data_IF_014487007311
#
_entry.id   IF_014487007311
#
_cell.length_a   1.000
_cell.length_b   1.000
_cell.length_c   1.000
_cell.angle_alpha   90.00
_cell.angle_beta   90.00
_cell.angle_gamma   90.00
#
_symmetry.space_group_name_H-M   'P 1'
#
loop_
_entity.id
_entity.type
_entity.pdbx_description
1 polymer ?
#
# COMPACT_ATOMS: atom_id res chain seq x y z
N UNK A 1 -25.07 37.95 63.13
CA UNK A 1 -23.99 37.59 62.28
C UNK A 1 -23.37 38.27 61.23
N UNK A 2 -22.53 38.14 61.00
CA UNK A 2 -21.24 39.27 60.20
C UNK A 2 -21.86 39.41 59.31
N UNK A 3 -22.31 40.16 58.26
CA UNK A 3 -22.33 40.48 56.81
C UNK A 3 -21.03 39.67 56.40
N UNK A 4 -19.84 40.27 56.87
CA UNK A 4 -18.41 39.98 56.24
C UNK A 4 -18.62 38.17 56.15
N UNK A 5 -18.44 37.61 57.24
CA UNK A 5 -18.98 36.50 57.13
C UNK A 5 -19.65 35.26 56.61
N UNK A 6 -20.81 36.10 56.50
CA UNK A 6 -21.88 35.81 55.22
C UNK A 6 -21.38 36.21 53.60
N UNK A 7 -20.70 36.56 53.32
CA UNK A 7 -20.11 37.19 51.73
C UNK A 7 -19.21 36.11 51.49
N UNK A 8 -17.92 35.79 52.53
CA UNK A 8 -16.89 35.16 53.01
C UNK A 8 -17.52 33.51 53.11
N UNK A 9 -18.54 33.08 53.30
CA UNK A 9 -18.82 32.02 53.04
C UNK A 9 -19.42 31.62 51.55
N UNK A 10 -20.33 32.52 51.44
CA UNK A 10 -20.82 32.89 49.73
C UNK A 10 -19.81 32.53 48.35
N UNK A 11 -18.81 33.39 48.83
CA UNK A 11 -17.67 33.42 48.19
C UNK A 11 -16.76 31.73 48.12
N UNK A 12 -16.57 31.62 49.13
CA UNK A 12 -16.02 29.86 49.36
C UNK A 12 -16.86 28.95 48.73
N UNK A 13 -18.04 28.92 48.47
CA UNK A 13 -19.40 28.26 48.19
C UNK A 13 -19.07 28.08 46.65
N UNK A 14 -19.08 29.52 46.28
CA UNK A 14 -19.13 29.50 44.95
C UNK A 14 -17.84 29.19 44.21
N UNK A 15 -16.71 29.16 44.76
CA UNK A 15 -15.42 29.20 44.60
C UNK A 15 -14.80 27.41 44.21
N UNK A 16 -15.77 26.99 45.56
CA UNK A 16 -15.77 25.40 45.58
C UNK A 16 -16.35 24.74 44.06
N UNK A 17 -17.66 25.45 44.26
CA UNK A 17 -18.74 24.99 43.18
C UNK A 17 -17.91 25.01 42.01
N UNK A 18 -17.53 26.46 41.42
CA UNK A 18 -16.39 26.39 40.09
C UNK A 18 -15.30 25.73 39.60
N UNK A 19 -14.81 25.24 41.31
CA UNK A 19 -14.14 24.01 41.18
C UNK A 19 -13.85 23.06 40.79
N UNK A 20 -15.10 22.42 41.19
CA UNK A 20 -15.90 21.24 41.26
C UNK A 20 -16.52 21.01 39.54
N UNK A 21 -17.31 21.99 39.09
CA UNK A 21 -17.85 21.76 37.96
C UNK A 21 -16.94 22.08 36.52
N UNK A 22 -15.08 22.93 37.19
CA UNK A 22 -14.33 22.94 36.29
C UNK A 22 -13.79 21.55 36.06
N UNK A 23 -13.36 20.93 37.39
CA UNK A 23 -12.86 19.56 37.21
C UNK A 23 -13.40 18.69 36.76
N UNK A 24 -14.55 18.83 37.00
CA UNK A 24 -15.59 17.70 36.70
C UNK A 24 -15.82 17.98 34.58
N UNK A 25 -15.80 19.05 34.20
CA UNK A 25 -15.86 19.21 32.74
C UNK A 25 -13.93 18.82 32.36
N UNK A 26 -13.15 19.26 33.19
CA UNK A 26 -11.63 18.42 32.44
C UNK A 26 -11.47 17.32 32.31
N UNK A 27 -12.20 16.78 33.87
CA UNK A 27 -11.99 15.17 33.89
C UNK A 27 -12.54 14.69 32.28
N UNK A 28 -13.54 14.91 31.80
CA UNK A 28 -14.52 14.70 30.49
C UNK A 28 -14.04 14.87 29.77
N UNK A 29 -13.41 16.09 29.38
CA UNK A 29 -12.74 16.11 27.92
C UNK A 29 -11.30 15.35 27.96
N UNK A 30 -10.37 15.13 29.19
CA UNK A 30 -9.47 14.46 29.19
C UNK A 30 -9.73 12.54 28.73
N UNK A 31 -11.07 12.33 29.08
CA UNK A 31 -11.22 11.09 28.68
C UNK A 31 -11.92 11.10 27.39
N UNK A 32 -12.90 12.10 26.68
CA UNK A 32 -12.77 12.12 25.59
C UNK A 32 -11.91 12.27 24.51
N UNK A 33 -10.41 12.95 25.27
CA UNK A 33 -9.16 12.82 24.41
C UNK A 33 -8.95 11.66 24.07
N UNK A 34 -8.72 10.74 25.72
CA UNK A 34 -8.20 9.62 25.60
C UNK A 34 -8.45 8.12 24.77
N UNK A 35 -10.06 8.36 24.20
CA UNK A 35 -10.68 7.45 23.74
C UNK A 35 -10.88 7.70 22.41
N UNK A 36 -10.96 9.20 21.89
CA UNK A 36 -10.33 9.18 20.48
C UNK A 36 -8.55 9.06 20.02
N UNK A 37 -7.71 8.90 20.88
CA UNK A 37 -6.51 8.73 21.07
C UNK A 37 -6.37 7.39 21.04
N UNK A 38 -7.19 6.40 21.34
CA UNK A 38 -7.18 4.93 21.97
C UNK A 38 -8.07 3.98 20.17
N UNK A 39 -8.83 5.01 19.93
CA UNK A 39 -9.32 4.87 18.60
C UNK A 39 -8.44 4.77 17.56
N UNK A 40 -6.99 5.44 17.45
CA UNK A 40 -6.40 5.19 16.28
C UNK A 40 -6.10 3.96 15.97
N UNK A 41 -5.77 3.31 14.62
CA UNK A 41 -5.05 1.87 14.24
C UNK A 41 -3.82 1.82 14.63
N UNK A 42 -3.45 0.83 15.29
CA UNK A 42 -1.68 0.42 15.60
C UNK A 42 -1.09 -0.42 14.20
N UNK A 43 -0.60 0.48 13.99
CA UNK A 43 0.12 -0.45 12.78
C UNK A 43 1.03 -1.88 13.69
N UNK A 44 0.79 -3.08 13.62
CA UNK A 44 1.46 -3.86 14.23
C UNK A 44 2.09 -4.59 12.71
N UNK A 45 3.34 -4.26 12.92
CA UNK A 45 4.52 -4.77 11.60
C UNK A 45 5.15 -5.99 12.25
N UNK A 46 4.07 -7.09 11.68
CA UNK A 46 4.48 -8.44 11.93
C UNK A 46 5.40 -8.66 10.38
N UNK A 47 6.18 -9.93 10.40
CA UNK A 47 6.85 -10.49 9.57
C UNK A 47 6.46 -10.87 8.15
N UNK A 48 5.34 -11.02 8.39
CA UNK A 48 4.21 -11.10 7.47
C UNK A 48 3.67 -9.70 6.23
N UNK A 49 3.66 -8.77 7.45
CA UNK A 49 3.30 -7.31 6.73
C UNK A 49 4.53 -6.65 7.09
N UNK A 50 5.56 -7.09 6.81
CA UNK A 50 7.05 -6.51 6.61
C UNK A 50 6.80 -5.86 4.81
N UNK A 51 7.21 -4.62 4.64
CA UNK A 51 7.52 -4.19 3.06
C UNK A 51 8.59 -5.12 2.26
N UNK A 52 8.30 -5.12 1.44
CA UNK A 52 9.12 -5.34 0.11
C UNK A 52 10.66 -4.88 0.56
N UNK A 53 11.28 -5.77 0.17
CA UNK A 53 13.03 -5.21 0.46
C UNK A 53 13.73 -5.94 -1.14
N UNK A 54 14.67 -5.27 -1.18
CA UNK A 54 15.43 -5.20 -2.30
C UNK A 54 16.50 -6.64 -2.27
N UNK A 55 16.27 -8.03 -2.96
CA UNK A 55 16.59 -9.47 -2.96
C UNK A 55 15.36 -10.15 -2.19
N UNK A 56 14.47 -10.06 -1.74
CA UNK A 56 13.19 -10.48 -1.44
C UNK A 56 13.18 -11.61 -2.95
N UNK A 57 12.70 -12.68 -2.57
CA UNK A 57 12.00 -14.08 -3.81
C UNK A 57 10.86 -13.72 -4.06
N UNK A 58 10.87 -12.97 -5.65
CA UNK A 58 8.88 -13.54 -5.87
C UNK A 58 8.29 -14.78 -6.10
N UNK A 59 7.81 -15.09 -5.38
CA UNK A 59 6.69 -16.00 -5.10
C UNK A 59 5.61 -15.95 -5.65
N UNK A 60 5.01 -17.24 -6.20
CA UNK A 60 3.18 -17.09 -6.93
C UNK A 60 2.03 -16.69 -5.75
N UNK A 61 1.21 -15.95 -5.88
CA UNK A 61 0.21 -15.89 -5.04
C UNK A 61 -0.23 -17.19 -4.72
N UNK A 62 -0.45 -18.12 -3.64
CA UNK A 62 -0.85 -19.48 -2.84
C UNK A 62 -1.40 -19.20 -2.06
N UNK A 63 -2.10 -19.93 -1.68
CA UNK A 63 -2.76 -20.29 -0.04
C UNK A 63 -2.12 -21.04 0.85
N UNK A 64 -2.26 -21.72 1.56
CA UNK A 64 -1.37 -22.49 2.65
C UNK A 64 -0.98 -22.98 1.93
N UNK A 65 0.50 -23.47 2.03
CA UNK A 65 1.36 -24.69 2.01
C UNK A 65 2.44 -24.09 2.05
N UNK A 66 3.86 -24.87 1.29
CA UNK A 66 5.00 -24.27 1.03
C UNK A 66 4.91 -23.30 -0.17
N UNK A 67 6.04 -21.82 -0.16
CA UNK A 67 5.72 -20.61 -1.21
C UNK A 67 6.77 -21.66 -2.48
N UNK A 68 5.97 -21.42 -3.88
CA UNK A 68 6.45 -21.58 -4.80
C UNK A 68 7.59 -20.27 -5.56
N UNK A 69 8.88 -20.06 -5.39
CA UNK A 69 9.16 -19.55 -6.15
C UNK A 69 9.17 -19.61 -7.29
N UNK A 70 8.86 -18.00 -8.02
CA UNK A 70 8.69 -18.14 -9.76
C UNK A 70 10.35 -18.59 -9.81
N UNK A 71 10.40 -18.75 -11.37
CA UNK A 71 11.12 -19.59 -12.29
C UNK A 71 11.10 -18.73 -13.20
N UNK A 72 12.37 -17.94 -13.75
CA UNK A 72 12.44 -17.71 -15.25
C UNK A 72 11.26 -18.95 -16.71
N UNK A 73 12.06 -19.59 -16.33
CA UNK A 73 11.38 -21.11 -17.41
C UNK A 73 10.07 -21.08 -17.40
N UNK A 74 9.57 -21.00 -15.70
CA UNK A 74 7.83 -20.67 -16.26
C UNK A 74 7.47 -20.19 -16.55
N UNK A 75 7.49 -18.58 -16.92
CA UNK A 75 6.58 -18.07 -17.91
C UNK A 75 7.32 -17.55 -18.95
N UNK A 76 6.78 -17.99 -19.76
CA UNK A 76 6.55 -17.95 -21.31
C UNK A 76 6.15 -16.31 -21.78
N UNK A 77 6.60 -15.95 -22.79
CA UNK A 77 6.53 -14.45 -23.39
C UNK A 77 5.08 -14.74 -23.80
N UNK A 78 4.83 -13.59 -23.51
CA UNK A 78 2.33 -13.61 -24.09
C UNK A 78 1.59 -14.05 -23.21
N UNK A 79 2.70 -14.44 -22.81
CA UNK A 79 1.42 -15.69 -21.52
C UNK A 79 1.16 -14.70 -20.42
N UNK A 80 -0.42 -14.65 -19.99
CA UNK A 80 -0.84 -13.86 -18.77
C UNK A 80 -0.01 -13.50 -17.76
N UNK A 81 -0.36 -11.87 -16.96
CA UNK A 81 0.76 -12.16 -15.85
C UNK A 81 0.16 -12.88 -14.68
N UNK A 82 0.71 -13.02 -13.61
CA UNK A 82 0.61 -13.98 -12.68
C UNK A 82 0.87 -13.01 -11.23
N UNK A 83 -0.24 -13.37 -9.95
CA UNK A 83 -0.14 -12.64 -8.90
C UNK A 83 1.32 -13.02 -7.90
N UNK A 84 1.62 -12.38 -7.51
CA UNK A 84 3.24 -12.85 -6.50
C UNK A 84 3.15 -11.80 -5.73
N UNK A 85 3.94 -12.50 -4.31
CA UNK A 85 4.41 -11.87 -3.37
C UNK A 85 5.76 -11.63 -3.21
N UNK A 86 6.24 -10.64 -2.07
CA UNK A 86 8.02 -11.07 -2.33
C UNK A 86 7.96 -11.91 -0.62
N UNK A 87 9.23 -12.79 -0.90
CA UNK A 87 9.32 -13.60 0.10
C UNK A 87 10.81 -13.58 0.78
N UNK A 88 10.96 -13.05 1.84
CA UNK A 88 12.34 -12.98 2.35
C UNK A 88 13.31 -14.15 2.40
N UNK A 89 14.53 -14.26 2.01
CA UNK A 89 15.22 -15.16 1.37
C UNK A 89 16.08 -16.06 2.57
N UNK A 90 16.01 -15.52 4.13
CA UNK A 90 16.84 -16.12 5.07
C UNK A 90 15.63 -16.69 5.82
N UNK A 91 14.25 -15.85 6.02
CA UNK A 91 13.70 -16.67 7.07
C UNK A 91 12.55 -17.29 6.21
N UNK A 92 12.22 -16.92 5.20
CA UNK A 92 11.22 -17.66 4.11
C UNK A 92 9.78 -17.27 4.17
N UNK A 93 9.38 -16.49 5.26
CA UNK A 93 8.71 -15.19 5.49
C UNK A 93 7.95 -14.94 4.29
N UNK A 94 6.93 -15.01 3.71
CA UNK A 94 6.04 -14.61 2.66
C UNK A 94 5.44 -13.12 3.18
N UNK A 95 5.59 -11.88 2.77
CA UNK A 95 5.56 -10.91 3.15
C UNK A 95 3.75 -10.31 2.71
N UNK A 96 2.64 -11.52 2.17
CA UNK A 96 1.51 -11.56 2.04
C UNK A 96 0.26 -10.66 2.69
N UNK A 97 0.89 -10.44 4.23
CA UNK A 97 0.39 -10.04 5.06
C UNK A 97 -0.23 -8.49 4.97
N UNK A 98 0.92 -7.49 3.78
CA UNK A 98 0.39 -6.14 3.56
C UNK A 98 0.33 -6.06 1.84
N UNK A 99 -1.02 -6.19 1.93
CA UNK A 99 -1.75 -5.71 0.66
C UNK A 99 -0.58 -4.89 -0.64
N UNK A 100 -0.07 -3.79 0.35
CA UNK A 100 1.00 -3.06 -1.14
C UNK A 100 2.26 -3.93 -1.41
N UNK A 101 2.39 -5.39 -0.98
CA UNK A 101 3.30 -6.17 -1.52
C UNK A 101 2.59 -7.05 -2.54
N UNK A 102 0.98 -6.57 -2.74
CA UNK A 102 0.89 -7.85 -4.23
C UNK A 102 1.80 -7.17 -5.45
N UNK A 103 2.14 -8.31 -6.07
CA UNK A 103 2.64 -7.95 -7.35
C UNK A 103 2.39 -8.38 -8.54
N UNK A 104 2.15 -8.08 -9.64
CA UNK A 104 1.88 -8.81 -10.97
C UNK A 104 3.53 -8.75 -11.80
N UNK A 105 3.49 -9.86 -12.52
CA UNK A 105 4.87 -10.49 -12.72
C UNK A 105 3.88 -10.88 -14.32
N UNK A 106 4.72 -10.68 -15.12
CA UNK A 106 4.30 -11.26 -16.69
C UNK A 106 6.30 -11.13 -16.86
N UNK A 107 5.85 -11.97 -18.31
CA UNK A 107 7.04 -11.76 -19.45
C UNK A 107 6.58 -11.50 -21.42
N UNK A 108 7.43 -10.68 -21.38
CA UNK A 108 7.43 -10.15 -23.21
C UNK A 108 8.69 -10.64 -23.62
N UNK A 109 8.40 -10.36 -25.09
CA UNK A 109 9.95 -10.26 -25.86
C UNK A 109 10.19 -9.08 -25.35
N UNK A 110 11.89 -9.23 -25.28
CA UNK A 110 12.34 -7.93 -24.75
C UNK A 110 12.56 -6.82 -26.04
N UNK A 111 12.12 -7.19 -27.27
CA UNK A 111 12.28 -5.99 -28.18
C UNK A 111 11.19 -4.96 -27.95
N UNK A 112 9.94 -5.82 -27.35
CA UNK A 112 8.39 -5.19 -27.42
C UNK A 112 8.75 -4.14 -26.27
N UNK A 113 9.09 -4.41 -25.18
CA UNK A 113 9.88 -3.24 -23.86
C UNK A 113 9.85 -1.88 -24.11
N UNK A 114 9.27 -1.18 -23.41
CA UNK A 114 9.75 0.52 -24.00
C UNK A 114 11.19 0.54 -23.24
N UNK A 115 12.04 1.50 -23.86
CA UNK A 115 13.60 1.60 -23.01
C UNK A 115 13.79 1.15 -21.53
N UNK A 116 12.75 2.44 -21.05
CA UNK A 116 12.60 2.76 -19.74
C UNK A 116 12.19 1.77 -19.04
N UNK A 117 11.25 1.07 -19.11
CA UNK A 117 10.94 -0.55 -18.25
C UNK A 117 11.61 -1.24 -18.69
N UNK A 118 12.52 -1.62 -20.05
CA UNK A 118 13.62 -2.95 -20.12
C UNK A 118 14.82 -3.12 -19.04
N UNK A 119 15.41 -1.40 -18.76
CA UNK A 119 15.99 -1.35 -17.75
C UNK A 119 15.83 -1.98 -16.81
N UNK A 120 14.56 -2.39 -15.90
CA UNK A 120 14.26 -2.45 -14.94
C UNK A 120 13.28 -4.26 -14.99
N UNK A 121 13.75 -4.61 -16.66
CA UNK A 121 13.13 -5.52 -16.73
C UNK A 121 14.02 -7.09 -16.65
N UNK A 122 13.95 -8.16 -16.45
CA UNK A 122 14.63 -9.17 -16.49
C UNK A 122 14.63 -10.72 -17.45
N UNK A 123 15.37 -10.66 -18.39
CA UNK A 123 15.24 -11.62 -19.87
C UNK A 123 13.87 -11.24 -20.46
N UNK A 124 12.98 -10.05 -20.16
CA UNK A 124 11.71 -9.81 -20.97
C UNK A 124 10.55 -9.77 -19.66
N UNK A 125 10.96 -10.13 -18.22
CA UNK A 125 10.03 -10.18 -17.00
C UNK A 125 10.34 -9.27 -16.37
N UNK A 126 9.19 -8.61 -16.71
CA UNK A 126 8.52 -6.89 -15.58
C UNK A 126 7.11 -7.46 -14.59
N UNK A 127 7.38 -6.62 -13.75
CA UNK A 127 6.71 -6.88 -12.30
C UNK A 127 6.61 -5.27 -12.08
N UNK A 128 5.39 -5.32 -11.97
CA UNK A 128 4.75 -3.96 -11.10
C UNK A 128 3.67 -4.53 -9.59
N UNK A 129 3.08 -3.29 -9.05
CA UNK A 129 2.71 -3.22 -8.06
C UNK A 129 1.34 -3.55 -8.33
N UNK A 130 0.32 -4.94 -7.95
CA UNK A 130 -0.84 -5.33 -8.58
C UNK A 130 -1.86 -4.46 -7.45
N UNK A 131 -1.25 -2.68 -6.90
CA UNK A 131 -2.32 -2.34 -6.27
C UNK A 131 -2.70 -1.36 -6.97
N UNK A 132 -4.33 -0.86 -7.82
CA UNK A 132 -4.78 -0.07 -8.27
C UNK A 132 -4.61 1.08 -7.64
N UNK A 133 -4.12 2.46 -8.23
CA UNK A 133 -3.66 3.75 -7.92
C UNK A 133 -4.68 4.53 -8.02
N UNK A 134 -6.14 4.25 -8.40
CA UNK A 134 -7.49 5.04 -7.87
C UNK A 134 -7.93 4.28 -6.66
N UNK A 135 -8.48 3.36 -5.95
CA UNK A 135 -9.09 3.05 -5.04
C UNK A 135 -8.45 1.79 -4.23
N UNK A 136 -7.75 1.41 -5.00
CA UNK A 136 -6.41 0.25 -3.75
C UNK A 136 -7.48 -1.46 -4.44
N UNK A 137 -7.72 -1.74 -5.22
CA UNK A 137 -8.11 -2.79 -5.78
C UNK A 137 -7.23 -3.49 -6.39
N UNK A 138 -6.77 -5.19 -6.06
CA UNK A 138 -5.81 -5.92 -6.84
C UNK A 138 -6.72 -5.87 -8.41
N UNK A 139 -4.96 -5.09 -9.24
CA UNK A 139 -5.74 -5.85 -10.56
C UNK A 139 -5.24 -7.24 -10.77
N UNK A 140 -6.25 -7.21 -11.38
CA UNK A 140 -5.93 -9.21 -11.18
C UNK A 140 -6.65 -9.84 -12.58
N UNK A 141 -6.64 -8.70 -13.97
CA UNK A 141 -7.45 -9.83 -14.71
C UNK A 141 -6.41 -9.46 -15.57
N UNK A 142 -6.37 -10.28 -16.81
CA UNK A 142 -5.66 -9.67 -18.20
C UNK A 142 -6.35 -9.59 -19.36
N UNK A 143 -5.66 -8.58 -20.25
CA UNK A 143 -6.97 -8.24 -21.59
C UNK A 143 -5.84 -8.43 -22.56
N UNK A 144 -6.00 -9.65 -23.35
CA UNK A 144 -5.26 -10.16 -24.20
C UNK A 144 -4.74 -9.40 -25.37
N UNK A 145 -5.99 -9.20 -26.19
CA UNK A 145 -5.58 -7.89 -27.17
C UNK A 145 -4.49 -7.30 -26.93
N UNK A 146 -4.49 -6.59 -25.73
CA UNK A 146 -3.49 -5.11 -25.73
C UNK A 146 -2.20 -5.48 -24.78
N UNK A 147 -2.41 -7.19 -24.22
CA UNK A 147 -1.42 -7.51 -23.17
C UNK A 147 -1.13 -6.68 -22.58
N UNK A 148 -2.18 -6.55 -21.26
CA UNK A 148 -2.48 -5.56 -20.40
C UNK A 148 -3.34 -5.66 -19.23
N UNK A 149 -2.72 -5.34 -17.95
CA UNK A 149 -3.42 -5.62 -16.82
C UNK A 149 -5.33 -4.75 -16.44
N UNK A 150 -5.80 -5.46 -16.19
CA UNK A 150 -7.05 -4.97 -15.74
C UNK A 150 -7.73 -5.08 -13.95
N UNK A 151 -8.25 -3.95 -14.23
CA UNK A 151 -8.84 -3.37 -12.69
C UNK A 151 -10.28 -4.02 -12.65
N UNK A 152 -10.38 -4.96 -12.20
CA UNK A 152 -11.97 -5.29 -11.99
C UNK A 152 -13.16 -4.52 -11.28
N UNK A 153 -12.81 -3.80 -10.69
CA UNK A 153 -13.88 -2.59 -9.82
C UNK A 153 -13.73 -0.97 -10.73
N UNK A 154 -13.43 -1.14 -11.53
CA UNK A 154 -13.94 -0.48 -12.22
C UNK A 154 -13.55 0.49 -13.94
N UNK A 155 -13.09 -0.82 -14.07
CA UNK A 155 -12.21 -0.75 -15.78
C UNK A 155 -11.30 -0.42 -15.88
N UNK A 156 -9.81 -0.14 -15.22
CA UNK A 156 -8.73 0.76 -15.04
C UNK A 156 -7.78 -0.42 -16.03
N UNK A 157 -7.00 0.01 -16.91
CA UNK A 157 -6.21 -0.83 -17.35
C UNK A 157 -5.24 -0.26 -17.82
N UNK A 158 -3.50 -0.89 -17.20
CA UNK A 158 -2.33 -0.73 -17.70
C UNK A 158 -1.45 -0.91 -18.72
N UNK A 159 -1.05 -0.36 -19.34
CA UNK A 159 -0.11 -1.11 -20.68
C UNK A 159 1.32 -1.27 -19.95
N UNK A 160 1.10 -3.13 -19.79
CA UNK A 160 2.53 -3.22 -19.29
C UNK A 160 3.97 -3.20 -19.80
N UNK A 161 3.70 -2.99 -21.30
CA UNK A 161 5.10 -2.67 -21.82
C UNK A 161 5.49 -1.44 -21.57
N UNK A 162 4.29 -0.46 -21.56
CA UNK A 162 4.73 0.71 -21.83
C UNK A 162 4.62 1.14 -20.48
N UNK A 163 5.05 0.33 -19.39
CA UNK A 163 5.59 1.74 -18.36
C UNK A 163 4.38 1.38 -17.15
N UNK A 164 3.31 0.25 -17.46
CA UNK A 164 1.88 0.29 -17.07
C UNK A 164 1.21 1.95 -17.10
N UNK A 165 1.22 2.21 -18.41
CA UNK A 165 0.66 3.41 -18.66
C UNK A 165 -0.66 3.21 -18.57
N UNK A 166 -1.81 4.38 -18.27
CA UNK A 166 -3.12 3.76 -18.02
C UNK A 166 -4.10 4.07 -19.47
N UNK A 167 -4.22 3.70 -20.13
CA UNK A 167 -5.16 3.19 -21.45
C UNK A 167 -6.82 3.21 -21.39
N UNK A 168 -6.90 2.94 -19.83
CA UNK A 168 -8.47 3.06 -19.61
C UNK A 168 -8.83 3.04 -17.95
N UNK A 169 -10.30 3.63 -18.17
CA UNK A 169 -11.08 3.79 -16.93
C UNK A 169 -9.94 4.81 -15.84
N UNK A 170 -11.02 5.24 -14.41
CA UNK A 170 -10.52 6.17 -13.82
C UNK A 170 -9.15 5.72 -12.95
N UNK A 171 -7.86 5.19 -12.96
CA UNK A 171 -6.62 5.30 -12.57
C UNK A 171 -6.07 6.46 -12.82
N UNK A 172 -5.71 7.94 -11.79
CA UNK A 172 -5.00 8.50 -11.99
C UNK A 172 -3.17 8.73 -12.24
N UNK A 173 -2.73 7.75 -12.28
CA UNK A 173 -1.35 7.29 -12.25
C UNK A 173 -1.07 5.82 -12.93
N UNK A 174 -0.13 5.49 -13.96
CA UNK A 174 0.41 4.14 -13.29
C UNK A 174 0.53 3.41 -12.45
N UNK A 175 0.72 2.30 -12.21
CA UNK A 175 1.17 1.31 -11.05
C UNK A 175 2.74 1.25 -10.52
N UNK A 176 3.27 1.43 -10.08
CA UNK A 176 4.93 1.41 -9.83
C UNK A 176 5.57 -0.02 -10.53
N UNK A 177 6.54 0.47 -11.36
CA UNK A 177 7.49 -0.80 -11.75
C UNK A 177 8.31 -1.38 -10.40
N UNK A 178 8.58 -2.10 -10.30
CA UNK A 178 9.48 -3.10 -9.29
C UNK A 178 10.22 -3.74 -10.36
N UNK A 179 11.56 -3.00 -10.10
CA UNK A 179 12.99 -3.65 -10.88
C UNK A 179 12.94 -5.38 -10.40
N UNK A 180 13.57 -6.01 -11.24
CA UNK A 180 13.76 -7.63 -11.20
C UNK A 180 14.70 -7.86 -11.72
N UNK A 181 15.52 -9.13 -11.34
CA UNK A 181 16.54 -9.57 -11.68
C UNK A 181 16.45 -11.21 -11.38
N UNK A 182 17.15 -11.95 -12.49
CA UNK A 182 17.22 -13.51 -11.78
C UNK A 182 18.57 -13.94 -11.23
N UNK A 183 18.17 -14.74 -10.16
CA UNK A 183 19.51 -15.12 -9.41
C UNK A 183 19.26 -17.33 -9.43
N UNK A 184 20.12 -17.73 -9.96
CA UNK A 184 19.54 -19.50 -10.08
C UNK A 184 18.46 -19.51 -10.51
N UNK A 185 18.03 -18.72 -11.36
CA UNK A 185 17.20 -18.98 -12.63
C UNK A 185 15.23 -18.61 -11.99
N UNK A 186 16.09 -17.95 -10.68
CA UNK A 186 14.93 -17.79 -9.37
C UNK A 186 14.60 -16.00 -9.83
N UNK A 187 13.28 -15.65 -9.60
CA UNK A 187 12.77 -14.12 -10.14
C UNK A 187 13.19 -13.40 -8.77
N UNK A 188 13.44 -12.40 -8.32
CA UNK A 188 14.21 -11.64 -7.29
C UNK A 188 14.11 -9.90 -7.46
N UNK A 189 13.32 -9.36 -6.49
CA UNK A 189 13.23 -7.94 -6.57
C UNK A 189 15.25 -7.43 -6.78
N UNK A 190 15.12 -6.74 -7.61
CA UNK A 190 16.32 -5.51 -7.67
C UNK A 190 16.46 -4.54 -7.27
N UNK A 191 15.81 -4.11 -6.51
CA UNK A 191 15.27 -2.79 -6.02
C UNK A 191 13.93 -2.44 -5.03
N UNK A 192 13.57 -1.46 -4.81
CA UNK A 192 12.40 -0.83 -4.39
C UNK A 192 11.22 -0.60 -5.67
N UNK A 193 10.32 -0.15 -5.31
CA UNK A 193 9.04 0.12 -6.38
C UNK A 193 10.04 1.68 -7.00
N UNK A 194 9.43 1.89 -8.02
CA UNK A 194 10.01 3.30 -8.85
C UNK A 194 9.54 4.38 -8.52
N UNK A 195 8.11 3.89 -7.95
CA UNK A 195 6.78 5.05 -7.12
C UNK A 195 6.05 4.63 -6.23
N UNK A 196 5.16 5.66 -5.70
CA UNK A 196 4.78 5.17 -4.82
C UNK A 196 3.68 4.09 -4.80
N UNK A 197 2.95 2.98 -4.22
CA UNK A 197 2.16 2.23 -4.31
C UNK A 197 0.85 2.57 -3.62
N UNK A 198 -0.10 2.11 -4.71
CA UNK A 198 -1.87 2.04 -3.76
C UNK A 198 -2.32 3.41 -4.75
N UNK A 199 -3.44 3.71 -3.66
CA UNK A 199 -4.10 4.90 -3.71
C UNK A 199 -3.29 6.17 -2.81
N UNK A 200 -2.93 6.95 -3.16
CA UNK A 200 -1.90 7.92 -2.86
C UNK A 200 -3.01 9.07 -2.57
N UNK A 201 -2.67 10.11 -1.43
CA UNK A 201 -3.60 10.93 -0.93
C UNK A 201 -2.39 12.36 -2.24
N UNK A 202 -4.06 12.79 -2.94
CA UNK A 202 -3.46 13.77 -4.01
C UNK A 202 -3.04 15.07 -3.17
N UNK A 203 -2.10 15.60 -2.68
CA UNK A 203 -1.47 16.92 -2.55
C UNK A 203 -2.93 17.76 -3.64
N UNK A 204 -3.61 17.87 -2.83
CA UNK A 204 -4.54 18.70 -3.87
C UNK A 204 -4.00 20.21 -4.20
N UNK A 205 -3.89 20.38 -4.79
CA UNK A 205 -3.71 21.85 -5.50
C UNK A 205 -5.15 22.86 -5.16
N UNK A 206 -5.78 22.40 -4.41
CA UNK A 206 -6.69 23.41 -3.58
C UNK A 206 -6.14 24.75 -3.44
N UNK A 207 -5.70 25.59 -3.67
CA UNK A 207 -5.23 26.72 -3.51
C UNK A 207 -6.56 27.55 -3.69
N UNK A 208 -7.43 27.51 -2.50
CA UNK A 208 -8.51 28.67 -2.70
C UNK A 208 -7.64 30.10 -2.47
N UNK A 209 -8.11 30.74 -3.40
CA UNK A 209 -7.60 31.88 -3.73
C UNK A 209 -9.26 32.38 -3.47
N UNK A 210 -8.64 33.15 -1.91
CA UNK A 210 -9.91 33.49 -1.38
C UNK A 210 -9.77 35.70 -2.12
#
# INVERSE_FOLDING_TARGET
MDEREVRLRQSRRRLFLKTVIGTGIGLSLVSAFYVGASLRPREEVTPEKEPLKPGDILVYAQGGGEPKPIRLEELKPGDPFVLAYPMDPKTKVVKSGEAKNTLLVARFDPEELAPEVAQHAAEGVVAYSAVCTHLGCIVSQWVADEEAALCPCHGGVYDLRHGAQVIAGPPPRPVPQLPVRVEDGVLVAAGEFLGPVGVQASAGAYTWRV
#
